data_IF_801849674053
#
_entry.id   IF_801849674053
#
_cell.length_a   1.000
_cell.length_b   1.000
_cell.length_c   1.000
_cell.angle_alpha   90.00
_cell.angle_beta   90.00
_cell.angle_gamma   90.00
#
_symmetry.space_group_name_H-M   'P 1'
#
loop_
_entity.id
_entity.type
_entity.pdbx_description
1 polymer ?
#
# COMPACT_ATOMS: atom_id res chain seq x y z
N UNK A 1 -1.50 -92.36 -15.15
CA UNK A 1 -0.43 -92.24 -14.51
C UNK A 1 0.31 -91.15 -15.37
N UNK A 2 -0.45 -90.06 -15.64
CA UNK A 2 0.32 -89.05 -16.35
C UNK A 2 -0.81 -87.73 -16.46
N UNK A 3 -1.87 -87.75 -15.57
CA UNK A 3 -2.69 -86.13 -15.06
C UNK A 3 -2.10 -85.77 -13.97
N UNK A 4 -1.46 -86.68 -12.91
CA UNK A 4 -1.14 -86.16 -11.72
C UNK A 4 -0.01 -85.44 -11.62
N UNK A 5 1.20 -85.20 -12.51
CA UNK A 5 2.71 -84.67 -12.63
C UNK A 5 2.27 -83.26 -13.70
N UNK A 6 0.65 -82.94 -13.98
CA UNK A 6 0.63 -82.10 -14.79
C UNK A 6 0.21 -80.97 -13.58
N UNK A 7 -0.64 -81.24 -12.82
CA UNK A 7 -1.29 -80.59 -11.96
C UNK A 7 0.02 -79.58 -10.76
N UNK A 8 0.97 -80.49 -10.47
CA UNK A 8 2.30 -80.19 -9.87
C UNK A 8 3.23 -78.92 -10.35
N UNK A 9 3.33 -79.07 -11.58
CA UNK A 9 3.72 -77.94 -12.23
C UNK A 9 3.03 -76.47 -12.46
N UNK A 10 1.92 -76.95 -12.72
CA UNK A 10 1.15 -75.58 -12.87
C UNK A 10 0.67 -74.76 -12.16
N UNK A 11 0.84 -75.12 -11.04
CA UNK A 11 0.73 -74.26 -9.59
C UNK A 11 2.16 -73.03 -9.58
N UNK A 12 3.16 -73.94 -9.20
CA UNK A 12 4.05 -73.10 -9.07
C UNK A 12 4.55 -71.66 -10.42
N UNK A 13 4.05 -72.44 -11.67
CA UNK A 13 4.44 -71.18 -12.52
C UNK A 13 3.23 -70.56 -12.72
N UNK A 14 1.93 -71.24 -12.31
CA UNK A 14 0.67 -69.29 -12.40
C UNK A 14 0.87 -68.40 -10.94
N UNK A 15 2.06 -68.69 -9.95
CA UNK A 15 2.32 -67.88 -8.93
C UNK A 15 3.55 -67.54 -9.06
N UNK A 16 4.71 -67.83 -10.33
CA UNK A 16 5.58 -67.19 -10.78
C UNK A 16 4.86 -66.10 -11.60
N UNK A 17 4.12 -66.15 -12.69
CA UNK A 17 3.65 -65.18 -13.57
C UNK A 17 2.82 -64.40 -12.77
N UNK A 18 1.86 -64.51 -11.93
CA UNK A 18 1.34 -63.57 -10.97
C UNK A 18 2.21 -62.48 -10.69
N UNK A 19 3.52 -62.91 -9.91
CA UNK A 19 4.48 -61.98 -9.23
C UNK A 19 4.99 -61.10 -10.34
N UNK A 20 5.47 -61.64 -11.73
CA UNK A 20 6.00 -60.80 -12.69
C UNK A 20 4.65 -59.98 -13.30
N UNK A 21 3.95 -60.67 -13.79
CA UNK A 21 3.02 -59.30 -13.46
C UNK A 21 2.84 -58.42 -12.75
N UNK A 22 2.83 -58.81 -11.39
CA UNK A 22 2.70 -57.95 -10.30
C UNK A 22 3.55 -56.83 -10.47
N UNK A 23 4.90 -57.13 -10.97
CA UNK A 23 6.06 -56.62 -11.02
C UNK A 23 6.00 -55.15 -12.31
N UNK A 24 5.53 -55.86 -12.94
CA UNK A 24 5.33 -54.79 -14.86
C UNK A 24 4.34 -54.35 -14.44
N UNK A 25 3.38 -54.47 -13.60
CA UNK A 25 2.45 -53.07 -13.36
C UNK A 25 3.35 -52.07 -12.57
N UNK A 26 4.27 -52.22 -11.46
CA UNK A 26 4.90 -51.24 -10.94
C UNK A 26 5.58 -50.48 -11.96
N UNK A 27 6.09 -50.89 -13.63
CA UNK A 27 6.76 -49.79 -14.45
C UNK A 27 5.91 -49.54 -15.21
N UNK A 28 4.77 -49.74 -16.09
CA UNK A 28 3.89 -48.93 -16.28
C UNK A 28 2.94 -47.87 -15.32
N UNK A 29 3.38 -48.18 -13.96
CA UNK A 29 2.59 -46.73 -13.19
C UNK A 29 3.62 -45.59 -13.38
N UNK A 30 4.60 -45.94 -13.62
CA UNK A 30 5.77 -44.95 -13.62
C UNK A 30 5.29 -44.00 -15.16
N UNK A 31 4.20 -43.94 -15.67
CA UNK A 31 4.16 -43.00 -16.85
C UNK A 31 2.71 -42.47 -15.96
N UNK A 32 2.34 -42.01 -14.57
CA UNK A 32 2.03 -40.95 -13.96
C UNK A 32 2.64 -39.19 -14.01
N UNK A 33 3.07 -38.38 -15.36
CA UNK A 33 3.67 -37.76 -15.10
C UNK A 33 3.76 -36.90 -13.66
N UNK A 34 4.71 -37.27 -13.43
CA UNK A 34 5.01 -36.62 -12.20
C UNK A 34 4.71 -34.66 -13.09
N UNK A 35 3.77 -34.53 -12.72
CA UNK A 35 3.66 -33.18 -12.58
C UNK A 35 4.26 -32.33 -11.70
N UNK A 36 5.71 -32.31 -11.71
CA UNK A 36 6.35 -31.30 -10.62
C UNK A 36 5.48 -29.95 -10.40
N UNK A 37 5.21 -30.04 -9.46
CA UNK A 37 4.49 -28.98 -8.82
C UNK A 37 5.38 -27.86 -8.80
N UNK A 38 5.22 -27.22 -9.97
CA UNK A 38 5.86 -26.20 -10.20
C UNK A 38 5.31 -25.14 -8.66
N UNK A 39 5.89 -25.06 -7.58
CA UNK A 39 5.55 -24.71 -6.43
C UNK A 39 5.40 -23.22 -7.30
N UNK A 40 4.42 -22.45 -7.21
CA UNK A 40 4.13 -21.52 -7.43
C UNK A 40 4.85 -20.47 -6.44
N UNK A 41 5.83 -19.73 -7.84
CA UNK A 41 7.25 -19.13 -7.46
C UNK A 41 6.08 -18.09 -6.32
N UNK A 42 6.04 -18.00 -5.21
CA UNK A 42 5.69 -17.26 -4.18
C UNK A 42 5.53 -15.69 -4.55
N UNK A 43 5.04 -15.17 -5.22
CA UNK A 43 5.17 -13.90 -5.75
C UNK A 43 5.04 -12.94 -4.05
N UNK A 44 6.13 -12.41 -3.90
CA UNK A 44 6.60 -12.14 -2.29
C UNK A 44 5.26 -11.58 -1.79
N UNK A 45 4.45 -11.78 -1.01
CA UNK A 45 3.38 -11.15 -0.65
C UNK A 45 3.97 -9.73 -0.55
N UNK A 46 3.04 -8.56 -0.70
CA UNK A 46 3.96 -7.35 -0.45
C UNK A 46 3.33 -7.61 1.59
N UNK A 47 4.32 -6.68 1.76
CA UNK A 47 4.24 -6.55 3.21
C UNK A 47 3.21 -5.52 3.32
N UNK A 48 2.46 -5.60 4.52
CA UNK A 48 1.04 -4.93 4.16
C UNK A 48 1.20 -4.34 5.53
N UNK A 49 1.52 -3.54 5.94
CA UNK A 49 1.21 -2.45 7.42
C UNK A 49 -0.29 -2.66 7.71
N UNK A 50 -0.61 -2.91 9.09
CA UNK A 50 -1.82 -3.06 9.48
C UNK A 50 -1.99 -1.59 9.97
N UNK A 51 -3.81 -1.30 9.37
CA UNK A 51 -4.47 -0.18 10.02
C UNK A 51 -4.38 0.30 11.45
N UNK A 52 -3.94 0.96 11.96
CA UNK A 52 -3.88 1.60 13.55
C UNK A 52 -5.07 1.46 13.68
N UNK A 53 -6.56 1.39 13.04
CA UNK A 53 -7.65 1.71 13.41
C UNK A 53 -8.17 3.14 13.43
N UNK A 54 -7.71 4.09 12.98
CA UNK A 54 -7.57 5.25 12.68
C UNK A 54 -7.13 6.04 11.46
N UNK A 55 -7.51 6.85 10.64
CA UNK A 55 -7.44 7.54 9.58
C UNK A 55 -5.44 8.52 9.84
N UNK A 56 -4.90 8.03 8.70
CA UNK A 56 -3.44 8.46 9.07
C UNK A 56 -2.79 9.32 8.03
N UNK A 57 -2.78 10.67 8.10
CA UNK A 57 -2.41 11.69 6.82
C UNK A 57 -0.54 12.00 7.04
N UNK A 58 -0.51 11.95 5.92
CA UNK A 58 0.97 12.16 5.40
C UNK A 58 1.26 13.08 4.55
N UNK A 59 2.47 14.01 4.30
CA UNK A 59 2.66 14.35 3.41
C UNK A 59 3.99 14.31 2.77
N UNK A 60 4.44 14.06 1.15
CA UNK A 60 5.60 13.65 0.73
C UNK A 60 6.33 14.85 0.04
N UNK A 61 7.29 14.90 -0.25
CA UNK A 61 8.13 15.81 -0.83
C UNK A 61 9.07 15.26 -1.29
N UNK A 62 9.31 14.63 -3.01
CA UNK A 62 10.14 13.82 -3.77
C UNK A 62 10.46 14.63 -5.30
N UNK A 63 11.23 13.86 -5.71
CA UNK A 63 11.95 14.24 -7.09
C UNK A 63 11.96 13.01 -8.34
N UNK A 64 11.58 12.95 -9.15
CA UNK A 64 12.05 12.51 -10.46
C UNK A 64 13.75 11.90 -10.19
N UNK A 65 14.71 12.97 -9.88
CA UNK A 65 16.18 12.92 -10.36
C UNK A 65 16.64 11.97 -9.13
N UNK A 66 15.67 12.04 -7.73
CA UNK A 66 15.97 11.22 -6.52
C UNK A 66 15.73 9.68 -6.51
N UNK A 67 16.78 8.43 -6.55
CA UNK A 67 16.96 7.21 -6.17
C UNK A 67 15.76 6.66 -5.33
N UNK A 68 16.17 7.35 -4.11
CA UNK A 68 15.80 6.94 -3.06
C UNK A 68 14.22 7.35 -2.83
N UNK A 69 13.44 8.30 -3.92
CA UNK A 69 12.09 8.63 -4.05
C UNK A 69 11.16 7.74 -4.91
N UNK A 70 11.94 6.96 -6.13
CA UNK A 70 11.35 6.35 -6.97
C UNK A 70 11.48 5.15 -6.25
N UNK A 71 12.94 4.56 -6.19
CA UNK A 71 12.93 3.05 -5.82
C UNK A 71 12.40 2.60 -4.33
N UNK A 72 11.87 3.55 -3.21
CA UNK A 72 11.82 3.19 -1.98
C UNK A 72 10.25 4.64 -1.86
N UNK A 73 10.66 5.55 -1.11
CA UNK A 73 9.62 6.22 -1.10
C UNK A 73 7.97 6.12 -1.62
N UNK A 74 8.33 6.28 -2.73
CA UNK A 74 6.72 6.13 -3.79
C UNK A 74 6.59 5.17 -3.90
N UNK A 75 6.53 3.88 -3.95
CA UNK A 75 6.54 2.16 -3.95
C UNK A 75 6.01 1.73 -2.40
N UNK A 76 7.04 2.75 -1.66
CA UNK A 76 6.18 2.30 -0.11
C UNK A 76 5.27 3.16 0.42
N UNK A 77 4.59 4.33 0.38
CA UNK A 77 3.71 5.34 -0.12
C UNK A 77 2.55 4.63 -0.54
N UNK A 78 2.77 4.24 -2.38
CA UNK A 78 1.80 3.52 -2.65
C UNK A 78 1.19 2.38 -2.33
N UNK A 79 1.85 1.26 -1.40
CA UNK A 79 1.88 0.12 -1.33
C UNK A 79 1.35 0.34 0.36
N UNK A 80 1.45 1.01 1.37
CA UNK A 80 0.35 1.77 2.13
C UNK A 80 -1.42 2.28 1.68
N UNK A 81 -1.04 3.00 0.89
CA UNK A 81 -2.54 3.30 -0.09
C UNK A 81 -3.17 2.36 -0.37
N UNK A 82 -2.66 1.53 -0.94
CA UNK A 82 -3.36 0.15 -2.05
C UNK A 82 -3.64 -0.63 -0.99
N UNK A 83 -3.23 -0.93 0.25
CA UNK A 83 -3.53 -2.00 1.39
C UNK A 83 -4.46 -1.48 2.29
N UNK A 84 -4.09 0.20 2.39
CA UNK A 84 -5.36 0.36 3.10
C UNK A 84 -6.40 1.14 3.20
N UNK A 85 -6.64 1.20 1.94
CA UNK A 85 -7.53 2.46 1.25
C UNK A 85 -7.83 3.93 2.00
N UNK A 86 -8.99 3.67 2.82
CA UNK A 86 -9.49 5.84 3.18
C UNK A 86 -8.52 5.61 4.73
N UNK A 87 -8.15 4.63 5.36
CA UNK A 87 -7.36 4.64 6.61
C UNK A 87 -6.17 5.52 6.06
N UNK A 88 -5.42 5.13 5.45
CA UNK A 88 -3.76 5.98 4.84
C UNK A 88 -4.53 7.01 3.68
N UNK A 89 -4.12 7.89 3.75
CA UNK A 89 -3.92 9.10 3.10
C UNK A 89 -2.60 9.99 2.81
N UNK A 90 -2.07 10.37 1.99
CA UNK A 90 -0.78 10.97 2.07
C UNK A 90 -1.33 12.40 0.33
N UNK A 91 -0.46 13.31 0.99
CA UNK A 91 -0.36 14.60 -0.03
C UNK A 91 1.22 14.63 -0.83
N UNK A 92 1.15 14.38 -1.97
CA UNK A 92 2.77 14.17 -2.48
C UNK A 92 3.03 15.64 -3.45
N UNK A 93 3.51 16.32 -3.37
CA UNK A 93 4.41 17.07 -3.92
C UNK A 93 5.70 16.59 -4.49
N UNK A 94 5.63 16.36 -5.58
CA UNK A 94 6.60 15.61 -6.44
C UNK A 94 6.92 16.36 -7.39
N UNK A 95 8.41 16.69 -7.33
CA UNK A 95 9.17 17.34 -9.02
C UNK A 95 9.13 16.32 -9.89
N UNK A 96 8.10 16.57 -11.05
CA UNK A 96 8.17 15.88 -12.13
C UNK A 96 9.14 16.05 -13.34
N UNK A 97 9.70 15.29 -14.08
CA UNK A 97 10.93 15.83 -15.35
C UNK A 97 10.76 16.55 -15.87
N UNK A 98 9.88 17.23 -16.80
CA UNK A 98 9.57 18.32 -17.46
C UNK A 98 8.94 19.40 -17.32
N UNK A 99 8.49 19.30 -16.21
CA UNK A 99 7.36 20.63 -15.10
C UNK A 99 8.04 21.14 -14.11
N UNK A 100 9.00 20.80 -13.69
CA UNK A 100 9.63 20.56 -12.43
C UNK A 100 8.64 20.62 -11.21
N UNK A 101 9.10 21.45 -10.52
CA UNK A 101 7.93 21.40 -8.67
C UNK A 101 6.49 21.76 -9.00
N UNK A 102 5.55 21.22 -8.27
CA UNK A 102 4.78 22.16 -8.48
C UNK A 102 4.49 23.14 -7.86
N UNK A 103 3.23 23.98 -8.55
CA UNK A 103 3.57 25.46 -7.36
C UNK A 103 2.42 25.29 -6.42
N UNK A 104 2.84 25.69 -5.28
CA UNK A 104 2.25 25.67 -4.47
C UNK A 104 1.95 27.11 -3.16
N UNK A 105 2.46 27.80 -3.84
CA UNK A 105 2.17 29.56 -3.45
C UNK A 105 0.46 29.37 -3.80
N UNK A 106 -0.13 30.38 -2.70
CA UNK A 106 0.75 30.95 -1.47
C UNK A 106 0.83 30.24 -0.17
N UNK A 107 0.30 29.09 -0.40
CA UNK A 107 0.45 28.24 0.78
C UNK A 107 1.86 27.71 1.23
N UNK A 108 2.71 27.28 0.54
CA UNK A 108 3.98 27.39 0.57
C UNK A 108 4.24 25.58 1.30
N UNK A 109 3.15 24.75 1.08
CA UNK A 109 3.44 23.50 1.99
C UNK A 109 4.65 23.19 1.89
N UNK A 110 4.91 23.21 0.81
CA UNK A 110 6.42 22.36 0.76
C UNK A 110 7.62 22.77 1.40
N UNK A 111 7.93 24.15 1.79
CA UNK A 111 8.60 24.77 2.16
C UNK A 111 8.19 24.85 4.11
N UNK A 112 6.69 23.98 4.09
CA UNK A 112 6.91 23.68 5.32
C UNK A 112 6.92 22.73 6.28
N UNK A 113 6.62 21.56 4.90
CA UNK A 113 7.23 20.02 4.94
C UNK A 113 8.60 19.72 5.31
N UNK A 114 9.73 20.93 4.29
CA UNK A 114 10.82 20.72 4.52
C UNK A 114 11.24 21.57 5.27
N UNK A 115 11.04 22.41 6.44
CA UNK A 115 11.13 23.41 7.02
C UNK A 115 12.77 22.87 8.07
N UNK A 116 12.42 21.70 8.30
CA UNK A 116 13.64 20.74 8.87
C UNK A 116 14.64 19.61 8.03
N UNK A 117 14.48 20.03 7.09
CA UNK A 117 15.49 19.23 6.09
C UNK A 117 15.64 19.24 4.66
N UNK A 118 16.90 19.31 4.50
CA UNK A 118 17.06 19.72 2.74
C UNK A 118 17.37 18.21 2.21
N UNK A 119 16.85 17.15 2.48
CA UNK A 119 16.90 16.00 2.19
C UNK A 119 16.09 15.48 1.42
N UNK A 120 15.75 14.63 -0.13
CA UNK A 120 14.81 13.91 -0.58
C UNK A 120 14.98 12.35 -0.41
N UNK A 121 14.06 11.63 -0.41
CA UNK A 121 12.68 12.20 0.15
C UNK A 121 12.24 12.85 1.42
N UNK A 122 11.98 13.69 1.65
CA UNK A 122 10.94 14.26 3.00
C UNK A 122 9.87 13.90 3.51
N UNK A 123 9.12 12.90 4.09
CA UNK A 123 7.56 12.43 4.81
C UNK A 123 7.71 13.28 6.26
N UNK A 124 6.65 13.51 6.49
CA UNK A 124 6.21 14.28 7.53
C UNK A 124 4.60 13.32 8.02
N UNK A 125 4.43 12.71 8.75
CA UNK A 125 3.17 12.18 9.68
C UNK A 125 2.61 13.47 10.46
N UNK A 126 0.96 13.28 10.40
CA UNK A 126 0.35 14.31 11.31
C UNK A 126 1.08 15.57 11.27
N UNK A 127 1.55 15.78 10.37
CA UNK A 127 2.16 17.45 9.38
C UNK A 127 3.21 17.61 10.69
N UNK A 128 3.88 16.56 11.29
CA UNK A 128 5.62 16.60 11.91
C UNK A 128 6.79 17.43 11.27
N UNK A 129 7.01 18.61 12.00
CA UNK A 129 8.21 19.25 11.73
C UNK A 129 9.36 18.29 12.69
N UNK A 130 9.55 17.59 13.23
CA UNK A 130 10.52 16.68 14.21
C UNK A 130 10.20 15.74 14.39
N UNK A 131 11.04 14.64 14.99
CA UNK A 131 11.06 13.90 15.78
C UNK A 131 10.53 12.36 15.21
N UNK A 132 10.00 11.58 15.33
CA UNK A 132 9.86 10.07 14.97
C UNK A 132 9.25 9.65 13.47
N UNK A 133 7.96 10.96 13.22
CA UNK A 133 7.49 10.68 12.55
C UNK A 133 8.09 11.80 11.50
N UNK A 134 8.81 12.09 11.41
CA UNK A 134 9.17 13.36 10.21
C UNK A 134 10.65 12.76 9.81
N UNK A 135 10.57 11.59 8.60
CA UNK A 135 11.72 11.54 7.83
C UNK A 135 12.17 11.85 7.05
N UNK A 136 13.35 11.64 6.84
CA UNK A 136 14.16 12.26 6.21
C UNK A 136 15.46 10.76 5.33
N UNK A 137 14.89 10.64 3.65
CA UNK A 137 15.31 9.56 3.43
C UNK A 137 14.77 8.58 3.18
N UNK A 138 14.80 7.39 2.30
CA UNK A 138 13.98 6.09 2.96
C UNK A 138 14.65 4.83 2.39
N UNK A 139 14.41 3.36 2.87
CA UNK A 139 15.29 2.33 2.29
C UNK A 139 14.51 1.32 2.24
N UNK A 140 13.86 0.24 0.98
CA UNK A 140 12.97 -0.61 0.62
C UNK A 140 11.88 -0.24 0.62
N UNK A 141 10.86 -0.85 0.20
CA UNK A 141 9.15 -1.06 -0.29
C UNK A 141 8.22 -1.17 0.56
N UNK A 142 8.54 -0.65 2.15
CA UNK A 142 8.14 -0.77 3.38
C UNK A 142 8.60 0.19 4.30
N UNK A 143 9.04 1.24 3.65
CA UNK A 143 10.03 2.14 4.77
C UNK A 143 9.06 3.05 6.03
N UNK A 144 7.80 3.19 5.68
CA UNK A 144 6.67 3.58 6.59
C UNK A 144 5.70 3.35 7.07
N UNK A 145 5.84 1.96 7.06
CA UNK A 145 4.96 0.69 7.55
C UNK A 145 4.87 0.70 9.36
N UNK A 146 5.70 0.61 9.97
CA UNK A 146 6.22 0.64 10.92
C UNK A 146 5.77 1.88 11.55
N UNK A 147 5.94 3.44 11.05
CA UNK A 147 5.35 4.08 11.79
C UNK A 147 3.91 4.36 11.21
N UNK A 148 2.96 4.10 10.46
CA UNK A 148 1.70 3.92 9.75
C UNK A 148 1.27 3.28 10.69
N UNK A 149 1.64 1.63 11.41
CA UNK A 149 1.43 1.01 12.07
C UNK A 149 1.02 1.08 13.85
N UNK A 150 2.32 2.35 14.06
CA UNK A 150 1.64 2.89 15.40
C UNK A 150 1.30 4.19 15.83
N UNK A 151 0.14 4.08 14.57
CA UNK A 151 -0.88 5.27 14.23
C UNK A 151 -0.50 6.82 13.75
N UNK A 152 1.02 6.90 13.23
CA UNK A 152 1.31 8.02 12.51
C UNK A 152 1.44 9.34 13.40
N UNK A 153 1.75 9.28 14.38
CA UNK A 153 1.81 10.30 15.75
C UNK A 153 0.75 11.27 15.11
N UNK A 154 -0.64 10.70 15.09
CA UNK A 154 -1.98 11.22 15.31
C UNK A 154 -1.91 11.71 16.72
N UNK A 155 -2.83 12.92 16.87
CA UNK A 155 -3.36 13.16 18.10
C UNK A 155 -3.99 11.92 18.54
N UNK A 156 -3.97 11.54 19.70
CA UNK A 156 -4.94 11.09 20.72
C UNK A 156 -6.35 11.12 20.51
N UNK A 157 -6.84 12.16 20.10
CA UNK A 157 -8.09 12.85 20.06
C UNK A 157 -8.89 12.51 18.59
N UNK A 158 -7.99 11.89 17.83
CA UNK A 158 -8.52 11.58 16.44
C UNK A 158 -10.05 11.44 16.14
N UNK A 159 -10.34 9.92 16.91
CA UNK A 159 -11.71 9.56 17.38
C UNK A 159 -12.56 10.52 17.71
N UNK A 160 -12.53 11.63 17.83
CA UNK A 160 -13.29 12.59 18.37
C UNK A 160 -14.12 13.49 17.00
N UNK A 161 -13.00 13.26 15.97
CA UNK A 161 -13.50 13.85 15.17
C UNK A 161 -13.92 12.93 13.57
N UNK A 162 -14.89 13.44 12.93
CA UNK A 162 -15.57 12.87 11.65
C UNK A 162 -15.16 13.68 10.57
N UNK A 163 -14.44 14.06 9.58
CA UNK A 163 -14.59 14.70 8.31
C UNK A 163 -14.95 13.81 7.54
N UNK A 164 -15.77 14.30 6.35
CA UNK A 164 -16.16 14.01 5.39
C UNK A 164 -16.12 15.28 4.37
N UNK A 165 -14.95 14.73 3.04
CA UNK A 165 -15.39 15.25 1.98
C UNK A 165 -15.80 15.22 0.87
N UNK A 166 -16.50 15.65 0.03
CA UNK A 166 -17.47 16.02 -1.36
C UNK A 166 -16.75 16.48 -2.35
N UNK A 167 -16.22 16.29 -3.78
CA UNK A 167 -15.80 17.01 -4.73
C UNK A 167 -17.26 16.92 -5.82
N UNK A 168 -17.68 18.24 -6.34
CA UNK A 168 -18.62 18.24 -7.08
C UNK A 168 -17.95 18.90 -8.35
N UNK A 169 -17.91 18.10 -9.61
CA UNK A 169 -17.52 19.34 -10.49
C UNK A 169 -19.41 19.70 -11.10
N UNK A 170 -18.76 20.90 -11.41
CA UNK A 170 -20.12 21.54 -12.35
C UNK A 170 -20.18 20.84 -13.73
N UNK A 171 -21.47 21.30 -14.50
CA UNK A 171 -21.98 20.51 -15.84
C UNK A 171 -20.77 21.01 -16.66
N UNK A 172 -19.71 22.00 -16.53
CA UNK A 172 -19.30 22.41 -17.89
C UNK A 172 -17.66 21.97 -17.67
N UNK A 173 -17.50 20.85 -16.64
CA UNK A 173 -16.38 20.66 -16.26
C UNK A 173 -14.96 21.68 -15.82
N UNK A 174 -15.36 22.63 -15.72
CA UNK A 174 -15.00 23.91 -15.58
C UNK A 174 -14.51 24.44 -13.85
N UNK A 175 -15.23 24.01 -13.28
CA UNK A 175 -15.46 24.33 -11.56
C UNK A 175 -15.51 22.92 -10.90
N UNK A 176 -14.66 22.62 -9.77
CA UNK A 176 -14.55 21.83 -9.16
C UNK A 176 -14.91 22.46 -7.31
N UNK A 177 -16.24 22.22 -7.27
CA UNK A 177 -16.36 22.47 -5.96
C UNK A 177 -16.16 21.33 -4.56
N UNK A 178 -15.67 21.60 -4.01
CA UNK A 178 -14.32 20.71 -2.50
C UNK A 178 -15.25 21.08 -1.30
N UNK A 179 -16.46 20.27 -1.01
CA UNK A 179 -17.14 20.80 0.49
C UNK A 179 -16.54 19.79 1.71
N UNK A 180 -16.24 20.45 2.46
CA UNK A 180 -15.09 19.85 3.49
C UNK A 180 -16.02 20.03 5.04
N UNK A 181 -16.73 18.73 5.26
CA UNK A 181 -17.39 18.91 6.68
C UNK A 181 -16.94 17.61 7.68
N UNK A 182 -16.44 18.70 8.58
CA UNK A 182 -16.02 18.75 10.05
C UNK A 182 -16.61 18.12 11.32
N UNK A 183 -17.29 17.12 11.74
CA UNK A 183 -18.36 17.24 13.13
C UNK A 183 -17.33 16.09 13.73
N UNK A 184 -17.42 17.23 15.25
CA UNK A 184 -16.47 16.69 16.48
C UNK A 184 -17.74 15.80 17.44
N UNK A 185 -17.11 14.66 16.93
CA UNK A 185 -17.73 13.94 17.96
C UNK A 185 -17.62 13.32 19.65
N UNK A 186 -16.85 14.01 20.38
CA UNK A 186 -15.99 14.07 21.36
C UNK A 186 -16.89 14.29 22.80
N UNK A 187 -17.22 14.41 23.62
CA UNK A 187 -17.82 14.97 24.78
C UNK A 187 -17.44 16.15 25.71
N UNK A 188 -15.92 16.32 25.42
CA UNK A 188 -15.42 17.59 26.02
C UNK A 188 -16.04 19.15 25.52
N UNK A 189 -16.40 20.08 25.93
CA UNK A 189 -16.23 21.47 25.38
C UNK A 189 -15.51 22.30 24.80
N UNK A 190 -15.89 21.85 22.89
CA UNK A 190 -14.72 22.89 22.17
C UNK A 190 -13.78 23.73 23.00
N UNK A 191 -12.63 23.94 23.06
CA UNK A 191 -12.09 25.86 23.76
C UNK A 191 -12.26 26.34 22.10
N UNK A 192 -12.99 27.36 21.90
CA UNK A 192 -12.75 28.51 21.03
C UNK A 192 -11.63 28.83 20.42
N UNK A 193 -11.10 27.90 19.75
CA UNK A 193 -9.54 28.80 18.78
C UNK A 193 -9.74 29.51 18.29
N UNK A 194 -9.42 31.15 18.58
CA UNK A 194 -9.78 32.57 18.32
C UNK A 194 -9.18 32.18 16.54
N UNK A 195 -10.50 32.00 15.60
CA UNK A 195 -10.28 32.43 14.30
C UNK A 195 -9.57 33.74 14.43
N UNK A 196 -8.05 34.08 13.55
CA UNK A 196 -8.38 35.01 13.21
C UNK A 196 -9.39 36.01 12.07
N UNK A 197 -10.12 37.22 12.69
CA UNK A 197 -10.80 37.70 12.00
C UNK A 197 -10.94 37.85 10.78
N UNK A 198 -11.89 38.17 9.79
CA UNK A 198 -12.48 37.60 8.54
C UNK A 198 -11.35 37.74 7.51
N UNK A 199 -11.31 36.25 7.10
CA UNK A 199 -10.81 35.95 6.06
C UNK A 199 -11.24 37.23 4.47
N UNK A 200 -11.26 37.82 3.88
CA UNK A 200 -11.87 38.20 2.55
C UNK A 200 -12.56 37.00 1.85
N UNK A 201 -13.88 37.40 1.45
CA UNK A 201 -14.66 36.70 0.68
C UNK A 201 -13.97 36.33 -0.48
N UNK A 202 -13.71 35.26 -1.07
CA UNK A 202 -12.19 34.31 -1.46
C UNK A 202 -10.97 34.21 -1.22
N UNK A 203 -11.26 33.29 0.04
CA UNK A 203 -10.17 32.28 -0.21
C UNK A 203 -10.16 30.68 -1.00
N UNK A 204 -10.18 30.82 -2.55
CA UNK A 204 -10.27 29.42 -2.92
C UNK A 204 -9.69 28.47 -1.91
N UNK A 205 -10.35 27.86 -1.43
CA UNK A 205 -9.99 26.37 -1.41
C UNK A 205 -9.23 25.68 -2.52
N UNK A 206 -8.28 25.84 -2.87
CA UNK A 206 -7.82 24.92 -3.79
C UNK A 206 -7.78 23.22 -3.53
N UNK A 207 -7.62 22.83 -4.23
CA UNK A 207 -8.09 21.48 -4.34
C UNK A 207 -6.41 20.91 -4.07
N UNK A 208 -6.06 20.66 -3.13
CA UNK A 208 -4.75 20.07 -2.54
C UNK A 208 -4.82 18.80 -3.62
N UNK A 209 -3.87 18.56 -4.67
CA UNK A 209 -4.01 17.13 -5.40
C UNK A 209 -4.14 15.93 -4.73
N UNK A 210 -5.26 15.09 -3.96
CA UNK A 210 -5.82 14.14 -3.76
C UNK A 210 -5.15 13.07 -4.81
N UNK A 211 -4.56 12.76 -4.94
CA UNK A 211 -4.15 11.01 -5.31
C UNK A 211 -4.96 10.96 -7.29
N UNK A 212 -3.81 11.86 -7.62
CA UNK A 212 -3.26 11.12 -9.18
C UNK A 212 -2.40 10.28 -8.87
N UNK A 213 -2.78 8.63 -9.32
CA UNK A 213 -1.83 7.96 -9.85
C UNK A 213 -1.46 8.24 -11.13
N UNK A 214 -0.09 8.34 -11.04
CA UNK A 214 0.33 8.89 -12.35
C UNK A 214 0.36 7.18 -13.36
N UNK A 215 -0.14 7.90 -14.47
CA UNK A 215 -0.64 6.83 -15.32
C UNK A 215 0.95 7.40 -15.89
N UNK A 216 1.82 6.08 -15.53
CA UNK A 216 3.26 5.98 -16.37
C UNK A 216 2.52 5.59 -18.29
N UNK A 217 2.80 6.73 -18.80
CA UNK A 217 2.84 6.21 -20.12
C UNK A 217 4.49 6.72 -20.62
#
# INVERSE_FOLDING_TARGET
>A
MTAARMLSIVQPVALAALVVVMSFTGFMVMDEKVEEREQLKQKEMPLYATSPGHAVFGEYVGAHWCPPCMDSAGPSLVNLKNSNGEDFTFVSFFESESGGWPSDGPIYRTDHVMASSSGYPTFAFADAQSGSCYKVGSSGTNYYDADYEVGGCMGSEISEYAMELSTVLNSAGDEVTITVAVTYLGSSPLSPLPLPSPLPERAPISPICMGATPRYL
#
